data_IF_310294598686
#
_entry.id   IF_310294598686
#
_cell.length_a   1.000
_cell.length_b   1.000
_cell.length_c   1.000
_cell.angle_alpha   90.00
_cell.angle_beta   90.00
_cell.angle_gamma   90.00
#
_symmetry.space_group_name_H-M   'P 1'
#
loop_
_entity.id
_entity.type
_entity.pdbx_description
1 polymer ?
#
# COMPACT_ATOMS: atom_id res chain seq x y z
N UNK A 1 6.00 -9.55 -5.32
CA UNK A 1 6.36 -10.32 -3.43
C UNK A 1 7.80 -9.69 -3.73
N UNK A 2 8.15 -8.85 -2.53
CA UNK A 2 9.35 -8.06 -2.00
C UNK A 2 9.96 -8.71 -0.53
N UNK A 3 11.27 -9.38 -0.85
CA UNK A 3 11.88 -9.46 0.26
C UNK A 3 13.34 -8.77 0.33
N UNK A 4 13.42 -8.50 1.86
CA UNK A 4 14.90 -7.96 2.63
C UNK A 4 14.97 -8.17 3.84
N UNK A 5 16.37 -9.09 4.12
CA UNK A 5 16.26 -10.09 5.14
C UNK A 5 15.05 -10.52 5.26
N UNK A 6 14.69 -10.92 6.82
CA UNK A 6 13.53 -11.29 7.31
C UNK A 6 12.28 -10.26 7.42
N UNK A 7 12.16 -9.08 6.35
CA UNK A 7 11.37 -8.47 6.05
C UNK A 7 10.66 -8.65 4.88
N UNK A 8 9.34 -8.96 4.73
CA UNK A 8 8.47 -9.82 3.54
C UNK A 8 7.56 -9.18 3.38
N UNK A 9 7.01 -8.91 2.17
CA UNK A 9 5.73 -8.17 2.06
C UNK A 9 5.16 -8.33 0.62
N UNK A 10 3.92 -9.46 0.24
CA UNK A 10 3.08 -9.27 -0.75
C UNK A 10 1.85 -8.31 -0.60
N UNK A 11 2.40 -8.04 -2.01
CA UNK A 11 1.56 -6.47 -1.93
C UNK A 11 0.37 -7.19 -3.21
N UNK A 12 -0.36 -6.80 -3.41
CA UNK A 12 -1.69 -7.26 -4.61
C UNK A 12 -2.13 -5.98 -5.36
N UNK A 13 -2.16 -5.63 -6.54
CA UNK A 13 -2.79 -4.24 -6.98
C UNK A 13 -4.20 -5.06 -7.86
N UNK A 14 -5.16 -4.34 -7.81
CA UNK A 14 -6.26 -4.49 -8.14
C UNK A 14 -6.99 -3.38 -9.00
N UNK A 15 -7.21 -3.74 -10.17
CA UNK A 15 -8.23 -2.49 -11.05
C UNK A 15 -9.39 -2.43 -10.71
N UNK A 16 -9.75 -1.57 -11.00
CA UNK A 16 -11.29 -1.11 -10.38
C UNK A 16 -12.08 -0.38 -11.37
N UNK A 17 -13.53 -0.29 -11.64
CA UNK A 17 -14.06 0.73 -12.65
C UNK A 17 -13.43 2.19 -11.70
N UNK A 18 -14.24 3.13 -12.07
CA UNK A 18 -14.16 4.55 -11.40
C UNK A 18 -14.98 4.52 -10.34
N UNK A 19 -16.34 3.39 -10.56
CA UNK A 19 -17.55 3.54 -9.64
C UNK A 19 -16.79 3.00 -8.41
N UNK A 20 -15.92 2.72 -8.23
CA UNK A 20 -15.30 1.43 -6.84
C UNK A 20 -14.13 2.98 -6.24
N UNK A 21 -14.26 3.97 -6.56
CA UNK A 21 -13.58 4.88 -5.99
C UNK A 21 -13.96 4.65 -4.08
N UNK A 22 -12.98 5.60 -3.30
CA UNK A 22 -13.58 5.61 -2.16
C UNK A 22 -13.52 7.07 -2.02
N UNK A 23 -15.30 6.84 -1.11
CA UNK A 23 -15.74 8.14 -0.82
C UNK A 23 -15.22 8.63 0.63
N UNK A 24 -14.94 10.07 0.47
CA UNK A 24 -14.45 10.19 1.95
C UNK A 24 -15.51 11.33 2.55
N UNK A 25 -16.52 11.09 3.16
CA UNK A 25 -17.43 11.98 3.65
C UNK A 25 -16.68 12.62 5.23
N UNK A 26 -15.57 12.97 5.33
CA UNK A 26 -15.18 13.74 6.34
C UNK A 26 -15.91 15.05 7.08
N UNK A 27 -15.00 15.44 7.86
CA UNK A 27 -15.78 16.82 8.25
C UNK A 27 -15.74 18.00 7.62
N UNK A 28 -14.98 18.25 6.46
CA UNK A 28 -14.76 18.82 5.38
C UNK A 28 -15.52 18.81 3.86
N UNK A 29 -15.06 18.88 2.91
CA UNK A 29 -15.78 18.66 1.68
C UNK A 29 -15.69 17.28 1.28
N UNK A 30 -16.35 16.56 0.38
CA UNK A 30 -17.00 15.13 0.26
C UNK A 30 -15.58 14.98 -0.81
N UNK A 31 -14.73 14.37 -0.98
CA UNK A 31 -13.77 13.96 -1.66
C UNK A 31 -13.77 12.77 -1.99
N UNK A 32 -13.26 12.26 -3.18
CA UNK A 32 -12.95 11.03 -3.36
C UNK A 32 -11.41 10.38 -3.81
N UNK A 33 -11.32 9.24 -3.43
CA UNK A 33 -9.89 8.59 -3.47
C UNK A 33 -9.82 7.68 -4.47
N UNK A 34 -9.27 8.03 -5.72
CA UNK A 34 -8.77 6.59 -6.79
C UNK A 34 -8.03 6.26 -6.25
N UNK A 35 -7.11 6.41 -5.40
CA UNK A 35 -5.84 5.47 -5.18
C UNK A 35 -6.00 5.07 -3.85
N UNK A 36 -5.74 3.54 -3.24
CA UNK A 36 -6.27 3.32 -1.69
C UNK A 36 -4.73 2.07 -1.65
N UNK A 37 -3.90 2.27 -0.53
CA UNK A 37 -3.72 1.36 -0.18
C UNK A 37 -3.93 1.14 1.24
N UNK A 38 -3.72 -0.30 1.32
CA UNK A 38 -4.23 -1.18 2.54
C UNK A 38 -2.77 -1.67 3.16
N UNK A 39 -2.93 -1.69 3.94
CA UNK A 39 -1.16 -2.58 5.13
C UNK A 39 -1.53 -3.44 5.87
N UNK A 40 -1.31 -4.44 5.98
CA UNK A 40 -1.77 -5.60 6.68
C UNK A 40 -0.53 -6.33 7.47
N UNK A 41 -0.59 -6.21 9.08
CA UNK A 41 0.41 -6.57 10.25
C UNK A 41 -0.14 -8.16 10.79
N UNK A 42 -0.21 -9.09 10.16
CA UNK A 42 -0.89 -10.17 10.88
C UNK A 42 0.27 -10.79 11.99
N UNK A 43 -0.06 -11.30 13.05
CA UNK A 43 0.55 -11.65 14.15
C UNK A 43 1.87 -12.56 13.57
N UNK A 44 1.52 -13.40 13.06
CA UNK A 44 2.17 -14.64 12.47
C UNK A 44 3.35 -13.57 12.12
N UNK A 45 3.60 -12.58 11.27
CA UNK A 45 4.82 -12.07 10.63
C UNK A 45 5.37 -11.76 11.16
N UNK A 46 5.86 -11.69 12.77
CA UNK A 46 6.70 -11.93 13.73
C UNK A 46 6.93 -13.07 14.80
N UNK A 47 6.00 -14.11 14.34
CA UNK A 47 5.69 -15.34 14.99
C UNK A 47 5.02 -15.50 16.38
N UNK A 48 4.52 -14.39 16.35
CA UNK A 48 3.21 -14.28 17.61
C UNK A 48 2.13 -14.97 17.06
N UNK A 49 1.36 -15.23 17.94
CA UNK A 49 -0.33 -15.12 18.58
C UNK A 49 -1.25 -14.11 18.49
N UNK A 50 -2.30 -13.88 17.93
CA UNK A 50 -3.35 -13.54 18.22
C UNK A 50 -4.72 -12.88 18.08
N UNK A 51 -5.72 -12.47 18.40
CA UNK A 51 -6.66 -11.58 17.56
C UNK A 51 -7.19 -11.09 16.40
N UNK A 52 -7.35 -11.28 15.17
CA UNK A 52 -7.07 -10.81 13.92
C UNK A 52 -8.69 -10.21 14.36
N UNK A 53 -8.58 -8.64 14.17
CA UNK A 53 -9.30 -7.47 14.31
C UNK A 53 -9.23 -6.78 12.83
N UNK A 54 -9.81 -5.44 12.90
CA UNK A 54 -9.93 -4.17 11.90
C UNK A 54 -8.23 -3.66 12.10
N UNK A 55 -7.45 -3.17 11.05
CA UNK A 55 -6.23 -2.63 11.02
C UNK A 55 -6.31 -1.34 12.50
N UNK A 56 -5.11 -1.48 12.88
CA UNK A 56 -5.08 -0.82 14.00
C UNK A 56 -4.44 0.62 13.40
N UNK A 57 -4.04 1.37 14.73
CA UNK A 57 -3.73 2.99 14.60
C UNK A 57 -2.04 2.92 13.45
N UNK A 58 -1.83 2.17 14.05
CA UNK A 58 0.14 1.52 13.27
C UNK A 58 0.10 1.22 11.61
N UNK A 59 -1.13 0.14 11.29
CA UNK A 59 -1.21 -0.20 10.09
C UNK A 59 -2.47 0.97 9.29
N UNK A 60 -2.82 1.47 9.83
CA UNK A 60 -3.30 2.58 8.94
C UNK A 60 -1.92 3.83 8.66
N UNK A 61 -1.57 4.16 9.76
CA UNK A 61 -0.42 5.03 9.61
C UNK A 61 0.53 4.52 8.95
N UNK A 62 1.01 3.28 8.41
CA UNK A 62 2.15 2.33 7.86
C UNK A 62 1.10 2.58 6.52
N UNK A 63 -0.12 2.48 6.12
CA UNK A 63 -0.53 1.98 5.04
C UNK A 63 -0.58 3.43 4.27
N UNK A 64 -1.15 4.58 4.73
CA UNK A 64 -0.91 6.49 4.64
C UNK A 64 0.67 7.11 4.20
N UNK A 65 1.63 5.71 5.01
CA UNK A 65 2.83 6.19 4.31
C UNK A 65 3.29 6.01 3.15
N UNK A 66 2.74 4.70 2.64
CA UNK A 66 3.19 4.01 1.57
C UNK A 66 1.92 4.38 0.30
N UNK A 67 0.70 5.43 0.83
CA UNK A 67 -0.06 6.04 -0.20
C UNK A 67 0.21 6.96 -0.48
N UNK A 68 0.81 8.05 0.17
CA UNK A 68 1.84 8.93 0.03
C UNK A 68 2.72 9.36 -0.52
N UNK A 69 3.69 7.66 -0.92
CA UNK A 69 4.67 7.89 -1.23
C UNK A 69 4.23 7.56 -2.83
N UNK A 70 3.33 6.53 -2.97
CA UNK A 70 3.26 6.00 -4.41
C UNK A 70 2.22 7.18 -4.99
N UNK A 71 1.53 8.11 -4.18
CA UNK A 71 0.73 8.89 -5.07
C UNK A 71 1.31 10.03 -5.97
N UNK A 72 2.87 10.43 -5.60
CA UNK A 72 3.56 10.98 -6.59
C UNK A 72 3.75 10.52 -7.88
N UNK A 73 3.88 8.95 -8.10
CA UNK A 73 3.76 8.27 -9.10
C UNK A 73 2.79 7.55 -10.16
N UNK A 74 1.20 7.95 -9.79
CA UNK A 74 0.23 7.66 -9.87
C UNK A 74 -0.09 8.37 -11.45
N UNK A 75 -0.36 7.63 -12.19
CA UNK A 75 -0.54 8.68 -13.77
C UNK A 75 -2.61 9.62 -13.67
N UNK A 76 -2.38 10.32 -14.17
CA UNK A 76 -3.86 11.36 -14.18
C UNK A 76 -4.98 9.90 -14.73
N UNK A 77 -6.18 10.14 -14.10
CA UNK A 77 -7.33 9.83 -14.65
C UNK A 77 -7.29 9.29 -15.84
N UNK A 78 -7.82 10.68 -16.76
CA UNK A 78 -7.40 10.62 -17.99
C UNK A 78 -6.60 9.71 -18.96
N UNK A 79 -5.59 9.51 -18.31
CA UNK A 79 -4.63 8.67 -18.97
C UNK A 79 -4.50 7.39 -18.60
N UNK A 80 -5.08 6.94 -17.28
CA UNK A 80 -5.67 5.98 -16.88
C UNK A 80 -6.63 5.25 -15.99
N UNK A 81 -8.14 5.05 -16.48
CA UNK A 81 -9.19 5.92 -15.54
C UNK A 81 -9.64 4.53 -15.16
N UNK A 82 -9.06 3.78 -14.15
CA UNK A 82 -9.13 2.91 -13.02
C UNK A 82 -9.27 3.47 -11.61
N UNK A 83 -9.82 2.85 -10.65
CA UNK A 83 -9.66 3.03 -8.96
C UNK A 83 -8.30 1.65 -9.18
N UNK A 84 -7.48 2.33 -8.09
CA UNK A 84 -6.18 1.05 -8.51
C UNK A 84 -6.31 1.36 -6.89
N UNK A 85 -6.60 -0.26 -6.04
CA UNK A 85 -6.09 -0.63 -4.85
C UNK A 85 -4.72 -1.54 -4.50
N UNK A 86 -4.17 -1.19 -3.57
CA UNK A 86 -2.91 -1.97 -3.63
C UNK A 86 -2.88 -2.02 -1.77
N UNK A 87 -3.15 -3.56 -1.95
CA UNK A 87 -3.18 -4.59 -0.56
C UNK A 87 -1.71 -4.94 -0.07
N UNK A 88 -0.90 -4.85 0.93
CA UNK A 88 0.13 -4.97 1.98
C UNK A 88 0.10 -5.84 2.37
N UNK A 89 0.37 -7.37 2.45
CA UNK A 89 0.26 -8.02 3.55
C UNK A 89 2.18 -8.66 3.52
N UNK A 90 2.14 -8.13 4.99
CA UNK A 90 3.44 -8.60 6.27
C UNK A 90 3.59 -9.62 6.02
N UNK A 91 4.15 -10.75 5.60
CA UNK A 91 4.59 -12.01 6.00
C UNK A 91 5.50 -12.27 6.95
N UNK A 92 6.58 -11.48 7.05
CA UNK A 92 7.59 -11.24 7.61
C UNK A 92 8.10 -9.99 7.77
N UNK A 93 8.63 -9.76 9.65
CA UNK A 93 8.77 -8.48 9.58
C UNK A 93 10.17 -8.77 11.05
N UNK A 94 11.30 -7.92 10.52
CA UNK A 94 12.39 -7.46 11.42
C UNK A 94 13.10 -6.18 10.50
N UNK A 95 12.24 -5.19 10.14
CA UNK A 95 12.85 -4.15 9.52
C UNK A 95 12.05 -3.35 8.63
N UNK A 96 11.36 -2.66 9.49
CA UNK A 96 10.61 -1.48 8.30
C UNK A 96 9.94 -1.91 7.10
N UNK A 97 8.57 -2.31 7.51
CA UNK A 97 8.06 -3.31 6.49
C UNK A 97 7.26 -2.38 5.73
N UNK A 98 6.94 -0.93 6.15
CA UNK A 98 6.79 0.13 5.59
C UNK A 98 7.02 0.45 4.38
N UNK A 99 8.70 0.81 4.34
CA UNK A 99 9.38 0.60 3.07
C UNK A 99 9.37 -0.97 1.92
N UNK A 100 9.12 -1.49 3.09
CA UNK A 100 9.11 -3.24 2.08
C UNK A 100 7.73 -3.05 1.18
N UNK A 101 6.62 -2.81 1.94
CA UNK A 101 5.15 -2.03 1.32
C UNK A 101 5.40 -1.11 0.05
N UNK A 102 5.99 -0.46 0.46
CA UNK A 102 5.96 0.86 -1.17
C UNK A 102 6.39 0.13 -1.99
N UNK A 103 7.89 -0.77 -2.21
CA UNK A 103 9.05 -1.20 -2.91
C UNK A 103 8.12 -2.67 -3.66
N UNK A 104 7.20 -3.17 -3.07
CA UNK A 104 6.03 -4.21 -2.86
C UNK A 104 5.39 -3.89 -4.08
N UNK A 105 4.32 -2.77 -3.67
CA UNK A 105 3.56 -1.93 -4.41
C UNK A 105 3.85 -1.59 -5.79
N UNK A 106 4.94 -1.13 -5.64
CA UNK A 106 5.65 -0.46 -6.78
C UNK A 106 5.42 -1.27 -8.16
N UNK A 107 6.10 -2.93 -7.76
CA UNK A 107 6.74 -4.19 -8.44
C UNK A 107 4.89 -4.23 -8.93
N UNK A 108 4.01 -4.25 -8.19
CA UNK A 108 2.46 -5.16 -8.20
C UNK A 108 1.61 -4.36 -8.97
N UNK A 109 2.12 -3.01 -9.04
CA UNK A 109 1.24 -2.41 -10.03
C UNK A 109 2.16 -1.96 -11.62
N UNK A 110 3.09 -2.29 -11.85
CA UNK A 110 3.98 -2.26 -12.61
C UNK A 110 3.24 -4.01 -13.43
N UNK A 111 3.42 -4.75 -12.74
CA UNK A 111 2.78 -6.41 -12.84
C UNK A 111 1.41 -5.74 -13.26
N UNK A 112 0.34 -5.53 -12.63
CA UNK A 112 -0.78 -5.25 -12.99
C UNK A 112 -1.24 -3.76 -14.31
N UNK A 113 -0.13 -3.46 -15.03
CA UNK A 113 0.16 -2.64 -15.96
C UNK A 113 -0.09 -0.96 -15.87
N UNK A 114 -0.17 -0.81 -14.41
CA UNK A 114 -0.39 0.91 -14.10
C UNK A 114 1.18 1.50 -14.83
N UNK A 115 0.55 2.49 -15.85
CA UNK A 115 1.72 3.50 -16.17
C UNK A 115 2.23 4.55 -15.19
N UNK A 116 2.85 3.89 -14.10
CA UNK A 116 3.35 4.51 -12.91
C UNK A 116 4.21 5.31 -13.84
N UNK A 117 4.64 6.91 -13.22
CA UNK A 117 5.62 7.98 -13.97
C UNK A 117 6.96 7.11 -13.37
N UNK A 118 7.59 6.62 -12.96
CA UNK A 118 8.76 6.50 -12.16
C UNK A 118 8.62 5.63 -10.94
N UNK A 119 9.29 4.29 -11.03
CA UNK A 119 9.70 3.28 -9.75
C UNK A 119 9.63 4.41 -8.51
N UNK A 120 9.39 3.69 -7.98
CA UNK A 120 9.74 3.96 -6.08
C UNK A 120 10.28 2.82 -4.83
N UNK A 121 11.16 3.48 -4.18
CA UNK A 121 11.81 2.43 -3.38
C UNK A 121 11.70 2.95 -2.09
N UNK A 122 11.62 2.13 -1.17
CA UNK A 122 12.07 2.76 0.41
C UNK A 122 13.05 2.18 1.32
N UNK A 123 13.58 3.02 1.88
CA UNK A 123 14.94 2.60 2.95
C UNK A 123 14.18 2.95 4.21
N UNK A 124 15.09 2.49 5.32
CA UNK A 124 14.51 2.57 6.89
C UNK A 124 16.15 3.08 7.02
N UNK A 125 16.00 4.13 7.96
CA UNK A 125 17.95 4.42 8.40
C UNK A 125 17.37 4.62 10.24
N UNK A 126 18.53 3.80 11.21
CA UNK A 126 19.19 4.39 12.18
C UNK A 126 20.47 4.76 12.15
N UNK A 127 20.20 6.09 12.90
CA UNK A 127 21.67 6.84 14.00
C UNK A 127 21.77 6.60 14.93
#
# INVERSE_FOLDING_TARGET
LFTRGQTQALSICTLGPLGDVQIIDGLGLEESKRFMHHYNFPQFSVGETGPMRGPGRREIGHGALGERALLAVIPDEKDFPYAIRCVSEVLESNGSTSQASICASTLAMMDAGVPIKAPVAGIAMGL
#
